data_IF_387671059721
#
_entry.id   IF_387671059721
#
_cell.length_a   1.000
_cell.length_b   1.000
_cell.length_c   1.000
_cell.angle_alpha   90.00
_cell.angle_beta   90.00
_cell.angle_gamma   90.00
#
_symmetry.space_group_name_H-M   'P 1'
#
loop_
_entity.id
_entity.type
_entity.pdbx_description
1 polymer ?
#
# COMPACT_ATOMS: atom_id res chain seq x y z
N UNK A 1 -12.59 1.21 -7.47
CA UNK A 1 -11.89 2.82 -7.47
C UNK A 1 -10.85 2.79 -6.04
N UNK A 2 -9.96 1.76 -6.04
CA UNK A 2 -9.29 2.25 -5.47
C UNK A 2 -7.52 2.70 -5.47
N UNK A 3 -7.25 2.95 -6.65
CA UNK A 3 -5.64 3.47 -7.37
C UNK A 3 -6.34 4.97 -6.70
N UNK A 4 -6.96 6.02 -6.99
CA UNK A 4 -7.20 7.37 -6.75
C UNK A 4 -6.46 7.56 -5.05
N UNK A 5 -7.00 7.16 -4.28
CA UNK A 5 -6.57 7.09 -2.70
C UNK A 5 -4.72 6.92 -2.12
N UNK A 6 -4.13 6.08 -3.46
CA UNK A 6 -2.96 5.66 -3.03
C UNK A 6 -2.24 6.88 -3.46
N UNK A 7 -2.32 7.18 -4.48
CA UNK A 7 -1.79 8.91 -5.39
C UNK A 7 -1.85 9.88 -4.37
N UNK A 8 -2.87 10.07 -3.24
CA UNK A 8 -3.04 11.58 -2.65
C UNK A 8 -2.10 10.92 -1.18
N UNK A 9 -1.61 9.85 -0.92
CA UNK A 9 -0.45 9.66 0.56
C UNK A 9 0.59 9.97 0.33
N UNK A 10 1.00 10.87 1.03
CA UNK A 10 2.27 11.10 1.51
C UNK A 10 3.40 9.58 2.06
N UNK A 11 4.53 9.48 1.14
CA UNK A 11 5.22 8.86 1.99
C UNK A 11 5.94 8.92 3.42
N UNK A 12 5.65 7.55 4.01
CA UNK A 12 5.86 7.77 5.48
C UNK A 12 4.71 7.24 6.29
N UNK A 13 3.51 7.80 5.23
CA UNK A 13 2.01 7.27 6.19
C UNK A 13 1.77 6.01 6.57
N UNK A 14 1.71 5.77 7.51
CA UNK A 14 1.05 4.22 7.86
C UNK A 14 -0.47 4.02 7.20
N UNK A 15 -0.86 3.23 7.13
CA UNK A 15 -1.93 2.62 6.61
C UNK A 15 -2.34 1.54 6.64
N UNK A 16 -3.81 1.07 6.51
CA UNK A 16 -3.89 -0.20 6.68
C UNK A 16 -4.06 -0.82 4.84
N UNK A 17 -3.49 -1.67 4.82
CA UNK A 17 -3.51 -2.29 3.06
C UNK A 17 -4.25 -3.17 3.05
N UNK A 18 -5.67 -3.64 1.98
CA UNK A 18 -5.69 -5.34 1.41
C UNK A 18 -5.24 -5.67 0.28
N UNK A 19 -4.54 -6.08 -0.14
CA UNK A 19 -4.56 -6.90 -1.14
C UNK A 19 -4.76 -8.14 -1.02
N UNK A 20 -5.22 -8.73 -2.69
CA UNK A 20 -5.84 -9.98 -3.07
C UNK A 20 -6.42 -10.66 -1.93
N UNK A 21 -5.82 -12.09 -0.87
CA UNK A 21 -6.47 -12.49 -0.22
C UNK A 21 -5.59 -12.68 0.91
N UNK A 22 -5.00 -11.37 1.25
CA UNK A 22 -4.45 -11.16 2.53
C UNK A 22 -5.27 -10.45 3.96
N UNK A 23 -6.53 -10.28 3.53
CA UNK A 23 -7.00 -9.08 4.57
C UNK A 23 -6.37 -8.01 4.54
N UNK A 24 -6.63 -7.25 5.74
CA UNK A 24 -5.82 -5.93 5.89
C UNK A 24 -4.35 -6.40 6.86
N UNK A 25 -3.82 -5.66 6.34
CA UNK A 25 -2.66 -5.42 7.08
C UNK A 25 -1.55 -4.23 7.73
N UNK A 26 -1.22 -4.11 8.15
CA UNK A 26 -0.70 -2.50 9.10
C UNK A 26 0.77 -2.40 8.02
N UNK A 27 0.82 -1.25 7.42
CA UNK A 27 2.51 -1.06 6.47
C UNK A 27 1.82 0.29 6.63
N UNK A 28 3.55 1.02 6.04
CA UNK A 28 3.61 2.52 6.06
C UNK A 28 4.03 2.30 4.41
N UNK A 29 3.60 3.35 3.88
CA UNK A 29 3.27 3.01 2.51
C UNK A 29 4.47 4.44 2.14
N UNK A 30 5.49 3.75 0.78
CA UNK A 30 6.74 4.44 0.85
C UNK A 30 6.12 4.93 -0.76
N UNK A 31 5.22 5.04 -1.54
CA UNK A 31 5.36 5.49 -2.59
C UNK A 31 4.56 4.62 -3.36
N UNK A 32 4.11 5.32 -4.95
CA UNK A 32 4.06 4.30 -5.65
C UNK A 32 5.24 4.71 -7.45
N UNK A 33 5.66 3.38 -7.81
CA UNK A 33 6.57 3.51 -9.15
C UNK A 33 5.82 2.92 -10.18
N UNK A 34 5.75 3.75 -11.45
CA UNK A 34 5.03 2.79 -12.27
C UNK A 34 3.26 2.48 -11.49
N UNK A 35 3.00 0.95 -11.86
CA UNK A 35 2.20 0.24 -11.50
C UNK A 35 2.46 -0.69 -9.99
N UNK A 36 3.02 -0.47 -9.10
CA UNK A 36 3.92 -0.45 -8.17
C UNK A 36 4.10 0.04 -7.12
N UNK A 37 3.07 -0.40 -6.10
CA UNK A 37 2.90 0.21 -4.25
C UNK A 37 3.74 0.12 -3.70
N UNK A 38 4.89 0.85 -3.11
CA UNK A 38 5.61 -0.09 -2.03
C UNK A 38 5.42 0.58 -0.70
N UNK A 39 5.36 -0.40 0.04
CA UNK A 39 5.09 -0.22 1.76
C UNK A 39 6.23 -1.12 2.50
N UNK A 40 6.26 -0.79 3.67
CA UNK A 40 7.05 -1.16 4.96
C UNK A 40 6.10 -1.94 5.79
N UNK A 41 6.95 -3.53 5.98
CA UNK A 41 5.77 -4.02 7.08
C UNK A 41 6.66 -4.44 8.05
N UNK A 42 6.47 -3.91 9.41
CA UNK A 42 7.58 -4.45 10.63
C UNK A 42 8.45 -3.89 10.73
N UNK A 43 8.66 -2.61 9.97
CA UNK A 43 9.98 -1.39 10.23
C UNK A 43 10.92 -1.86 9.28
N UNK A 44 11.17 -3.13 8.42
CA UNK A 44 12.00 -3.39 7.67
C UNK A 44 12.00 -3.96 6.28
N UNK A 45 10.75 -5.42 6.63
CA UNK A 45 10.10 -5.65 5.38
C UNK A 45 9.44 -4.80 4.09
N UNK A 46 10.05 -4.42 2.92
CA UNK A 46 10.25 -4.34 1.86
C UNK A 46 8.69 -5.15 1.05
N UNK A 47 7.37 -4.47 1.07
CA UNK A 47 6.64 -5.33 0.16
C UNK A 47 6.28 -4.57 -0.75
N UNK A 48 6.36 -5.54 -2.35
CA UNK A 48 6.37 -4.61 -3.54
C UNK A 48 4.52 -5.34 -4.00
N UNK A 49 3.49 -4.22 -4.00
CA UNK A 49 2.35 -4.88 -4.86
C UNK A 49 1.60 -4.29 -5.86
N UNK A 50 1.63 -4.61 -6.94
CA UNK A 50 0.80 -4.22 -7.88
C UNK A 50 -0.67 -3.43 -7.57
N UNK A 51 -0.79 -2.24 -8.44
CA UNK A 51 -1.74 -1.54 -7.92
C UNK A 51 -3.31 -2.23 -8.06
N UNK A 52 -2.82 -3.21 -8.71
CA UNK A 52 -4.19 -3.49 -9.33
C UNK A 52 -4.71 -4.69 -8.41
N UNK A 53 -3.91 -5.27 -7.80
CA UNK A 53 -4.09 -6.46 -6.52
C UNK A 53 -4.43 -5.79 -5.28
N UNK A 54 -4.66 -4.55 -5.25
CA UNK A 54 -5.00 -3.58 -4.37
C UNK A 54 -6.56 -2.95 -3.87
N UNK A 55 -7.20 -4.07 -3.18
CA UNK A 55 -8.29 -4.08 -2.64
C UNK A 55 -8.75 -2.75 -2.61
N UNK A 56 -8.11 -2.63 -1.05
CA UNK A 56 -8.77 -1.40 -0.58
C UNK A 56 -7.39 -1.10 0.58
N UNK A 57 -7.49 0.54 0.35
CA UNK A 57 -6.57 1.32 1.59
C UNK A 57 -7.22 2.07 2.92
N UNK A 58 -7.09 1.80 3.69
CA UNK A 58 -7.33 2.60 5.24
C UNK A 58 -6.21 3.58 5.67
N UNK A 59 -6.66 4.99 6.18
CA UNK A 59 -5.36 6.19 6.60
C UNK A 59 -5.72 6.02 7.74
#
# INVERSE_FOLDING_TARGET
MPLTVLYQLAPGTNVFVWFDSSGFIFARFEGVAGNTAHFVIGGSLLLRVDVHAIKAVLT
#
